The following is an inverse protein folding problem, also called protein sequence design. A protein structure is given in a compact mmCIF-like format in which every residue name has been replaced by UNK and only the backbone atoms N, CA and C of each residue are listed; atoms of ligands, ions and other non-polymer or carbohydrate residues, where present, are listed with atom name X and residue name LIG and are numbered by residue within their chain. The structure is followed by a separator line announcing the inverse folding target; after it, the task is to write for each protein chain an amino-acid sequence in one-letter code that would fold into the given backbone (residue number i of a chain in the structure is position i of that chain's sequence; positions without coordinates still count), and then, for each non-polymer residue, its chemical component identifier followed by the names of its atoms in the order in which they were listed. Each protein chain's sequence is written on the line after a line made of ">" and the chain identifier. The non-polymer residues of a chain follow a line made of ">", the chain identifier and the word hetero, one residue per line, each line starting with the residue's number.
data_IF_043986940484
#
_entry.id   IF_043986940484
#
_cell.length_a   1.000
_cell.length_b   1.000
_cell.length_c   1.000
_cell.angle_alpha   90.00
_cell.angle_beta   90.00
_cell.angle_gamma   90.00
#
_symmetry.space_group_name_H-M   'P 1'
#
loop_
_entity.id
_entity.type
_entity.pdbx_description
1 polymer ?
#
# COMPACT_ATOMS: atom_id res chain seq x y z
N UNK A 1 -20.35 10.07 5.47
CA UNK A 1 -19.93 8.30 5.80
C UNK A 1 -19.12 7.58 5.47
N UNK A 2 -18.37 7.20 6.00
CA UNK A 2 -17.50 6.12 5.28
C UNK A 2 -18.27 4.48 5.07
N UNK A 3 -18.39 4.65 3.87
CA UNK A 3 -18.74 3.11 3.71
C UNK A 3 -17.51 2.14 3.85
N UNK A 4 -17.72 1.52 5.51
CA UNK A 4 -16.86 0.19 5.45
C UNK A 4 -16.97 -0.71 4.18
N UNK A 5 -16.34 -1.69 3.78
CA UNK A 5 -16.01 -2.57 3.31
C UNK A 5 -16.57 -3.86 3.71
N UNK A 6 -17.69 -4.49 2.89
CA UNK A 6 -18.06 -5.81 3.74
C UNK A 6 -16.61 -6.71 3.80
N UNK A 7 -16.94 -7.42 5.43
CA UNK A 7 -16.14 -8.25 5.66
C UNK A 7 -15.48 -9.33 4.73
N UNK A 8 -13.80 -9.76 4.53
CA UNK A 8 -13.97 -10.38 3.04
C UNK A 8 -13.46 -9.73 1.81
N UNK A 9 -14.25 -8.89 1.66
CA UNK A 9 -13.72 -7.52 0.26
C UNK A 9 -12.45 -7.87 0.13
N UNK A 10 -12.63 -8.44 -1.19
CA UNK A 10 -10.82 -8.28 -2.09
C UNK A 10 -10.40 -6.79 -2.09
N UNK A 11 -9.20 -6.90 -2.08
CA UNK A 11 -8.39 -5.73 -1.71
C UNK A 11 -7.32 -5.50 -3.12
N UNK A 12 -7.61 -4.51 -3.95
CA UNK A 12 -6.84 -4.68 -5.10
C UNK A 12 -5.73 -3.17 -4.86
N UNK A 13 -4.58 -3.70 -5.03
CA UNK A 13 -3.13 -2.06 -4.74
C UNK A 13 -3.06 -1.97 -6.65
N UNK A 14 -2.85 -0.67 -6.22
CA UNK A 14 -1.80 -0.35 -7.70
C UNK A 14 -0.91 0.40 -7.66
N UNK A 15 0.00 0.11 -8.11
CA UNK A 15 1.52 0.87 -7.43
C UNK A 15 2.28 0.75 -8.50
N UNK A 16 3.09 1.84 -8.07
CA UNK A 16 4.43 1.43 -9.48
C UNK A 16 5.63 0.53 -9.23
N UNK A 17 6.23 0.32 -10.53
CA UNK A 17 7.02 -0.71 -11.04
C UNK A 17 7.93 -1.02 -10.10
N UNK A 18 9.04 0.65 -9.80
CA UNK A 18 9.66 0.68 -8.75
C UNK A 18 9.62 0.81 -7.28
N UNK A 19 10.73 0.82 -6.57
CA UNK A 19 10.80 1.15 -5.37
C UNK A 19 9.77 -0.49 -3.92
N UNK A 20 9.89 0.03 -3.05
CA UNK A 20 9.77 -0.95 -1.85
C UNK A 20 8.08 -1.34 -1.82
N UNK A 21 7.51 -1.83 -2.76
CA UNK A 21 6.11 -2.50 -3.04
C UNK A 21 6.41 -2.22 -4.30
N UNK A 22 7.33 -2.16 -4.92
CA UNK A 22 7.53 -2.95 -6.68
C UNK A 22 7.35 -4.43 -6.88
N UNK A 23 7.72 -4.36 -8.21
CA UNK A 23 7.13 -5.95 -8.36
C UNK A 23 8.63 -7.11 -8.41
N UNK A 24 9.65 -6.63 -7.84
CA UNK A 24 11.20 -7.26 -7.32
C UNK A 24 11.02 -7.52 -6.37
N UNK A 25 10.72 -6.73 -5.04
CA UNK A 25 10.82 -7.55 -3.63
C UNK A 25 10.29 -8.05 -3.30
N UNK A 26 10.66 -9.20 -2.23
CA UNK A 26 10.15 -10.63 -2.21
C UNK A 26 9.55 -10.42 -0.89
N UNK A 27 10.01 -9.69 0.07
CA UNK A 27 9.74 -8.88 1.36
C UNK A 27 8.50 -8.49 0.95
N UNK A 28 8.20 -7.64 0.09
CA UNK A 28 6.87 -7.14 -0.24
C UNK A 28 5.88 -8.41 0.14
N UNK A 29 5.81 -9.30 -1.32
CA UNK A 29 5.37 -9.89 -1.41
C UNK A 29 4.74 -11.32 0.16
N UNK A 30 5.76 -11.19 0.94
CA UNK A 30 5.98 -12.02 1.89
C UNK A 30 5.06 -11.03 3.40
N UNK A 31 4.67 -10.06 3.34
CA UNK A 31 4.22 -9.31 3.94
C UNK A 31 3.01 -8.87 3.52
N UNK A 32 2.62 -9.02 2.37
CA UNK A 32 1.20 -9.25 2.03
C UNK A 32 0.44 -10.12 2.50
N UNK A 33 1.26 -11.32 1.82
CA UNK A 33 0.86 -12.75 2.47
C UNK A 33 0.41 -12.79 3.91
N UNK A 34 1.08 -12.53 5.09
CA UNK A 34 0.90 -12.78 6.29
C UNK A 34 0.43 -11.52 6.95
N UNK A 35 0.86 -10.41 6.29
CA UNK A 35 0.20 -9.28 6.78
C UNK A 35 -1.52 -8.63 6.64
N UNK A 36 -1.91 -9.14 5.36
CA UNK A 36 -3.25 -8.57 4.63
C UNK A 36 -4.27 -10.25 4.84
N UNK A 37 -3.42 -10.47 3.76
CA UNK A 37 -3.83 -11.97 3.01
C UNK A 37 -4.52 -13.09 3.68
N UNK A 38 -3.39 -13.88 4.74
CA UNK A 38 -3.69 -14.63 5.93
C UNK A 38 -4.22 -14.09 6.98
N UNK A 39 -3.77 -12.46 7.53
CA UNK A 39 -4.34 -12.27 8.95
C UNK A 39 -6.05 -11.48 8.82
N UNK A 40 -6.90 -10.92 7.85
CA UNK A 40 -7.72 -10.68 7.16
C UNK A 40 -8.50 -11.74 6.35
N UNK A 41 -8.09 -12.80 5.98
CA UNK A 41 -8.61 -13.71 4.62
C UNK A 41 -9.11 -13.18 3.80
N UNK A 42 -8.09 -12.12 2.76
CA UNK A 42 -8.82 -11.85 2.23
C UNK A 42 -8.00 -12.13 0.97
N UNK A 43 -8.28 -12.26 -0.62
CA UNK A 43 -7.63 -12.34 -1.51
C UNK A 43 -7.34 -10.57 -2.05
N UNK A 44 -5.69 -10.57 -2.08
CA UNK A 44 -5.18 -9.38 -2.66
C UNK A 44 -4.49 -9.32 -4.17
N UNK A 45 -4.91 -8.30 -4.85
CA UNK A 45 -4.43 -8.34 -5.63
C UNK A 45 -3.51 -7.22 -5.88
N UNK A 46 -2.57 -7.08 -6.69
CA UNK A 46 -1.25 -5.99 -7.07
C UNK A 46 -1.42 -6.32 -8.53
N UNK A 47 -1.29 -4.95 -8.88
CA UNK A 47 -1.26 -4.35 -10.45
C UNK A 47 -0.16 -3.33 -10.24
N UNK A 48 0.70 -3.28 -11.09
CA UNK A 48 1.75 -3.05 -11.42
C UNK A 48 1.85 -1.82 -12.46
N UNK A 49 1.94 -0.70 -12.49
CA UNK A 49 2.25 0.39 -13.31
C UNK A 49 3.58 0.09 -14.21
N UNK A 50 3.49 0.25 -15.40
CA UNK A 50 4.75 0.14 -16.16
C UNK A 50 5.98 1.46 -15.68
N UNK A 51 7.08 1.35 -15.64
CA UNK A 51 7.86 2.49 -15.53
C UNK A 51 7.47 3.34 -16.22
N UNK A 52 7.70 4.73 -15.70
CA UNK A 52 7.26 6.24 -16.40
C UNK A 52 6.34 6.26 -16.70
N UNK A 53 4.94 5.45 -16.50
CA UNK A 53 3.59 5.54 -16.44
C UNK A 53 3.03 6.03 -14.94
N UNK A 54 3.62 6.49 -14.69
CA UNK A 54 3.10 7.08 -13.25
C UNK A 54 1.97 7.79 -13.53
N UNK A 55 1.80 8.85 -14.26
CA UNK A 55 0.96 10.08 -14.74
C UNK A 55 -0.43 9.10 -14.96
N UNK A 56 -0.68 7.82 -14.75
CA UNK A 56 -1.78 6.66 -15.21
C UNK A 56 -2.34 6.35 -13.68
N UNK A 57 -1.72 7.09 -13.09
CA UNK A 57 -2.03 6.25 -11.32
C UNK A 57 -3.15 7.04 -10.62
N UNK A 58 -4.31 7.03 -11.14
CA UNK A 58 -5.03 8.12 -10.26
C UNK A 58 -4.74 8.82 -9.41
N UNK A 59 -4.09 8.02 -8.42
CA UNK A 59 -3.79 8.82 -6.74
C UNK A 59 -3.09 10.23 -7.18
N UNK A 60 -2.17 10.07 -8.25
CA UNK A 60 -0.73 11.22 -9.06
C UNK A 60 -2.22 12.41 -8.71
N UNK A 61 -3.15 12.52 -9.29
CA UNK A 61 -3.58 13.47 -10.30
C UNK A 61 -4.88 13.79 -9.36
N UNK A 62 -5.10 13.13 -8.19
CA UNK A 62 -6.30 13.05 -6.97
C UNK A 62 -5.29 13.31 -5.74
N UNK A 63 -4.25 13.30 -5.78
CA UNK A 63 -3.96 13.70 -4.25
C UNK A 63 -2.67 14.22 -3.92
N UNK A 64 -1.40 13.50 -4.78
CA UNK A 64 0.12 14.59 -4.91
C UNK A 64 0.16 15.32 -5.41
N UNK A 65 -0.01 15.78 -7.03
CA UNK A 65 -0.45 16.87 -7.59
C UNK A 65 -0.43 17.78 -6.15
N UNK A 66 -1.47 17.71 -5.72
CA UNK A 66 -2.15 18.88 -4.84
C UNK A 66 -1.20 18.88 -3.74
N UNK A 67 -0.53 17.93 -3.08
CA UNK A 67 -0.02 17.96 -2.40
C UNK A 67 1.39 18.38 -2.65
N UNK A 68 2.28 18.34 -3.83
CA UNK A 68 3.00 19.26 -4.90
C UNK A 68 2.65 20.53 -5.01
N UNK A 69 1.91 20.93 -5.26
CA UNK A 69 1.60 22.20 -5.25
C UNK A 69 1.50 22.87 -4.07
N UNK A 70 0.71 22.65 -3.14
CA UNK A 70 1.37 23.13 -1.95
C UNK A 70 1.77 23.37 -0.89
N UNK A 71 2.97 22.85 -1.35
CA UNK A 71 4.70 22.55 -1.01
C UNK A 71 5.55 23.23 -1.99
N UNK A 72 4.91 23.47 -2.75
CA UNK A 72 6.23 23.98 -4.19
C UNK A 72 7.08 25.40 -3.46
N UNK A 73 7.88 25.51 -4.23
CA UNK A 73 8.86 26.08 -3.37
C UNK A 73 9.67 26.82 -2.01
N UNK A 74 8.76 25.71 -0.76
CA UNK A 74 8.97 25.60 0.61
C UNK A 74 10.19 24.82 1.05
N UNK A 75 10.84 25.31 2.00
CA UNK A 75 11.65 23.96 1.69
C UNK A 75 11.57 23.24 3.70
N UNK A 76 11.49 22.21 2.93
CA UNK A 76 10.97 21.11 3.32
C UNK A 76 12.27 20.83 5.19
N UNK A 77 12.21 21.39 5.64
CA UNK A 77 13.19 21.33 6.57
C UNK A 77 13.32 20.48 7.70
N UNK A 78 12.00 19.93 8.37
CA UNK A 78 11.34 19.17 9.37
C UNK A 78 10.03 18.43 8.83
N UNK A 79 10.20 16.69 9.41
CA UNK A 79 9.05 16.62 9.28
C UNK A 79 7.49 17.09 9.61
N UNK A 80 7.65 17.87 10.70
CA UNK A 80 6.98 18.92 11.16
C UNK A 80 6.20 19.77 9.84
N UNK A 81 7.06 20.22 9.39
CA UNK A 81 6.74 21.22 8.30
C UNK A 81 6.36 20.35 7.11
N UNK A 82 7.01 19.06 6.68
CA UNK A 82 6.13 18.27 5.89
C UNK A 82 4.91 18.12 6.28
N UNK A 83 4.44 17.26 7.17
CA UNK A 83 3.12 17.08 7.44
C UNK A 83 2.44 18.41 7.71
N UNK A 84 2.77 19.74 8.03
CA UNK A 84 1.81 20.70 7.93
C UNK A 84 1.19 21.03 6.78
N UNK A 85 2.39 21.14 5.57
CA UNK A 85 2.35 21.17 4.34
C UNK A 85 1.19 20.16 3.49
N UNK A 86 1.11 18.82 3.75
CA UNK A 86 0.73 17.96 3.41
C UNK A 86 -0.93 17.97 4.24
N UNK A 87 -1.21 17.94 5.23
CA UNK A 87 -2.26 18.25 5.99
C UNK A 87 -3.24 19.78 5.59
N UNK A 88 -2.41 20.65 5.40
CA UNK A 88 -3.09 21.61 4.54
C UNK A 88 -3.37 21.83 3.18
N UNK A 89 -3.56 20.72 2.99
CA UNK A 89 -3.80 20.43 0.86
C UNK A 89 -5.00 20.42 0.89
N UNK A 90 -5.72 20.76 0.49
CA UNK A 90 -6.86 21.55 0.38
C UNK A 90 -7.73 21.47 -1.22
N UNK A 91 -8.54 21.05 -1.70
CA UNK A 91 -9.36 21.85 -2.83
C UNK A 91 -10.74 22.31 -2.73
N UNK A 92 -10.89 23.11 -4.08
CA UNK A 92 -12.49 23.87 -3.78
C UNK A 92 -13.32 22.96 -4.07
N UNK A 93 -12.84 21.66 -4.63
CA UNK A 93 -14.16 20.26 -4.79
C UNK A 93 -14.05 19.14 -3.52
N UNK A 94 -13.80 19.80 -2.36
CA UNK A 94 -14.20 19.45 -1.31
C UNK A 94 -12.60 17.86 -0.52
N UNK A 95 -11.28 18.08 -1.50
CA UNK A 95 -10.25 17.32 -1.10
C UNK A 95 -9.68 17.89 0.00
N UNK A 96 -9.96 16.62 1.54
CA UNK A 96 -8.96 17.40 2.67
C UNK A 96 -8.11 16.01 2.84
N UNK A 97 -6.70 16.22 3.36
CA UNK A 97 -5.82 14.90 3.72
C UNK A 97 -5.28 15.34 4.66
N UNK A 98 -5.29 14.36 5.64
CA UNK A 98 -5.00 13.22 7.06
C UNK A 98 -3.63 12.65 6.49
N UNK A 99 -2.47 13.02 7.28
CA UNK A 99 -1.04 12.27 7.38
C UNK A 99 -0.95 12.44 8.75
N UNK A 100 -0.12 11.47 9.23
CA UNK A 100 0.80 11.10 10.47
C UNK A 100 2.08 10.15 10.34
N UNK A 101 2.94 10.79 11.13
CA UNK A 101 4.28 10.18 11.20
C UNK A 101 4.00 8.91 11.71
N UNK A 102 4.71 7.80 11.08
CA UNK A 102 4.63 6.59 11.36
C UNK A 102 6.17 6.33 12.19
N UNK A 103 5.87 6.79 13.19
CA UNK A 103 7.36 6.32 13.94
C UNK A 103 7.41 4.55 14.42
N UNK A 104 8.91 3.96 14.51
CA UNK A 104 9.07 3.06 13.89
C UNK A 104 10.31 2.63 13.56
N UNK A 105 11.09 1.56 14.10
CA UNK A 105 12.14 1.03 13.23
C UNK A 105 12.14 0.17 12.55
N UNK A 106 12.23 0.51 11.16
CA UNK A 106 12.47 -0.50 9.79
C UNK A 106 13.46 -0.89 9.86
N UNK A 107 13.66 -2.61 9.60
CA UNK A 107 14.63 -3.07 9.33
C UNK A 107 15.27 -3.18 8.05
N UNK A 108 16.16 -3.08 7.48
CA UNK A 108 16.50 -3.01 5.74
C UNK A 108 17.30 -4.27 5.78
N UNK A 109 17.45 -4.94 4.29
CA UNK A 109 17.98 -5.89 4.24
C UNK A 109 17.44 -7.17 4.29
N UNK A 110 16.35 -7.19 4.59
CA UNK A 110 15.22 -8.54 4.77
C UNK A 110 15.63 -9.35 3.39
N UNK A 111 16.21 -10.30 4.18
CA UNK A 111 15.85 -11.76 2.87
C UNK A 111 14.91 -12.85 2.81
N UNK A 112 14.77 -13.27 1.87
CA UNK A 112 12.75 -14.09 1.63
C UNK A 112 13.91 -14.92 0.22
N UNK A 113 14.09 -16.25 0.89
CA UNK A 113 14.82 -17.57 0.39
C UNK A 113 13.56 -18.42 -0.41
N UNK A 114 14.55 -18.62 -1.74
CA UNK A 114 13.26 -19.76 -2.80
C UNK A 114 12.39 -20.26 -1.77
N UNK A 115 13.00 -21.00 -0.12
CA UNK A 115 11.90 -21.68 -0.04
C UNK A 115 10.47 -20.66 0.38
N UNK A 116 10.94 -19.82 1.17
CA UNK A 116 9.86 -19.17 1.61
C UNK A 116 8.57 -18.37 0.66
N UNK A 117 9.48 -18.47 -0.66
CA UNK A 117 9.24 -17.72 -1.73
C UNK A 117 8.06 -19.06 -2.40
N UNK A 118 8.26 -19.84 -2.17
CA UNK A 118 7.37 -21.58 -2.42
C UNK A 118 6.13 -21.70 -1.70
N UNK A 119 6.14 -20.83 -0.78
CA UNK A 119 5.10 -21.30 0.44
C UNK A 119 4.16 -20.01 0.66
N UNK A 120 4.50 -18.96 -0.38
CA UNK A 120 3.09 -18.20 -0.41
C UNK A 120 2.49 -18.49 -1.97
N UNK A 121 0.64 -17.99 -1.32
CA UNK A 121 -0.21 -18.77 -2.27
C UNK A 121 -0.24 -17.65 -3.33
N UNK A 122 0.86 -17.31 -3.72
CA UNK A 122 0.47 -16.27 -4.94
C UNK A 122 0.40 -17.25 -6.53
N UNK A 123 -0.72 -16.58 -7.37
CA UNK A 123 -1.21 -16.54 -8.54
C UNK A 123 -0.89 -15.73 -9.30
N UNK A 124 0.05 -15.97 -10.23
CA UNK A 124 0.63 -14.88 -11.23
C UNK A 124 -0.87 -14.82 -12.29
N UNK A 125 -1.00 -13.40 -12.89
CA UNK A 125 -1.91 -12.87 -14.08
C UNK A 125 -1.10 -13.36 -14.92
N UNK A 126 -2.31 -13.95 -16.60
CA UNK A 126 -1.85 -14.40 -17.57
C UNK A 126 -0.92 -12.84 -18.31
N UNK A 127 -1.92 -11.73 -18.11
CA UNK A 127 -1.31 -10.77 -18.28
C UNK A 127 -0.36 -9.94 -17.56
N UNK A 128 1.18 -9.60 -18.22
CA UNK A 128 2.16 -9.28 -17.58
C UNK A 128 2.35 -9.70 -16.13
N UNK A 129 2.83 -11.32 -16.11
CA UNK A 129 3.01 -12.10 -14.79
C UNK A 129 4.00 -11.76 -14.10
N UNK A 130 4.87 -10.87 -14.35
CA UNK A 130 5.99 -10.48 -13.67
C UNK A 130 5.30 -9.07 -12.67
N UNK A 131 4.32 -8.39 -13.06
CA UNK A 131 3.94 -7.09 -12.43
C UNK A 131 2.33 -7.42 -11.78
N UNK A 132 1.71 -8.63 -12.28
CA UNK A 132 0.32 -8.83 -11.85
C UNK A 132 0.14 -9.78 -10.98
N UNK A 133 -0.62 -10.30 -9.87
CA UNK A 133 -0.69 -11.63 -9.21
C UNK A 133 -1.29 -11.20 -8.30
N UNK A 134 -2.51 -12.00 -7.45
CA UNK A 134 -3.07 -12.17 -6.65
C UNK A 134 -2.57 -13.20 -5.44
N UNK A 135 -2.31 -12.88 -4.96
CA UNK A 135 -2.44 -13.80 -3.14
C UNK A 135 -3.43 -13.74 -2.40
N UNK A 136 -3.64 -15.34 -2.10
CA UNK A 136 -4.98 -15.89 -1.52
C UNK A 136 -4.45 -16.08 -0.04
N UNK A 137 -5.32 -16.18 0.90
CA UNK A 137 -5.19 -16.95 2.53
C UNK A 137 -4.54 -18.09 2.03
N UNK A 138 -3.88 -18.39 2.85
CA UNK A 138 -3.46 -19.92 3.19
C UNK A 138 -4.70 -20.65 3.72
N UNK A 139 -4.45 -22.09 3.18
CA UNK A 139 -5.52 -22.64 3.95
C UNK A 139 -5.89 -23.10 5.83
N UNK A 140 -4.57 -23.42 5.97
CA UNK A 140 -4.28 -23.70 7.45
C UNK A 140 -4.33 -22.23 8.41
N UNK A 141 -4.54 -20.96 7.90
CA UNK A 141 -4.78 -19.82 8.68
C UNK A 141 -6.18 -19.43 9.16
N UNK A 142 -6.38 -19.91 10.06
CA UNK A 142 -7.71 -19.47 11.09
C UNK A 142 -7.43 -18.41 11.40
N UNK A 143 -8.60 -17.44 11.04
CA UNK A 143 -8.22 -15.49 11.19
C UNK A 143 -8.19 -15.52 12.90
N UNK A 144 -7.29 -14.52 12.80
CA UNK A 144 -6.89 -14.92 14.14
C UNK A 144 -7.42 -13.00 14.69
N UNK A 145 -8.59 -13.40 15.17
CA UNK A 145 -10.07 -12.65 15.45
C UNK A 145 -9.64 -11.61 16.61
N UNK A 146 -8.03 -11.91 17.32
CA UNK A 146 -7.72 -11.29 18.54
C UNK A 146 -6.84 -10.00 18.40
N UNK A 147 -6.91 -9.31 17.12
CA UNK A 147 -5.55 -8.54 17.26
C UNK A 147 -6.39 -7.31 16.29
N UNK A 148 -7.55 -6.99 16.97
CA UNK A 148 -7.74 -5.32 17.01
C UNK A 148 -6.67 -4.19 17.66
N UNK A 149 -6.28 -4.29 16.02
CA UNK A 149 -5.39 -2.52 17.60
C UNK A 149 -6.81 -1.31 17.18
N UNK A 150 -6.68 -0.72 18.03
CA UNK A 150 -7.52 0.60 18.44
C UNK A 150 -7.84 1.05 17.29
N UNK A 151 -8.25 1.57 16.22
CA UNK A 151 -8.56 2.39 15.43
C UNK A 151 -7.28 3.16 14.64
N UNK A 152 -6.64 2.20 13.70
CA UNK A 152 -5.97 2.84 12.76
C UNK A 152 -7.05 3.00 11.41
N UNK A 153 -7.41 4.59 11.64
CA UNK A 153 -8.14 4.66 10.18
C UNK A 153 -7.07 4.55 8.88
N UNK A 154 -7.13 3.73 8.09
CA UNK A 154 -6.33 3.79 7.46
C UNK A 154 -6.95 5.18 6.48
N UNK A 155 -5.78 5.94 6.50
CA UNK A 155 -5.81 6.88 5.71
C UNK A 155 -5.46 7.14 4.27
N UNK A 156 -5.71 6.73 3.35
CA UNK A 156 -4.84 7.09 1.81
C UNK A 156 -5.24 8.46 1.65
#
# INVERSE_FOLDING_TARGET
>A
MSKAFPPGSPLLILTDAGGSDGYRPRVWKQQLQEQLSDQFGIAVTVCHYPTGCSKWNPIEHRLFSHISINWAGKPLRTFDIMLAYIRGTETTTGLTVKASLLEGVYEKGQRVSDAEMKTLNLERHEVCPKWNYTIRPRSDTTPNTQKQRPNQEVVF
#
